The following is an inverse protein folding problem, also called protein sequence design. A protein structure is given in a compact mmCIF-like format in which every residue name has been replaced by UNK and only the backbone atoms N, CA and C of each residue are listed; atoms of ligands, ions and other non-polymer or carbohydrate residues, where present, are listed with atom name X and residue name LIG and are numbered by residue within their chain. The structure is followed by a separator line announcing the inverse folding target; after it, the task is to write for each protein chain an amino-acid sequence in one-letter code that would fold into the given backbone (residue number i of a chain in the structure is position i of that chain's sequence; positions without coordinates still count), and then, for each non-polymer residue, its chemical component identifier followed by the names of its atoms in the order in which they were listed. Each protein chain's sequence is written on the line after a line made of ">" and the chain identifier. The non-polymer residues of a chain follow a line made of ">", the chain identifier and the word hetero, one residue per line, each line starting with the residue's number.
data_IF_573505806184
#
_entry.id   IF_573505806184
#
_cell.length_a   1.000
_cell.length_b   1.000
_cell.length_c   1.000
_cell.angle_alpha   90.00
_cell.angle_beta   90.00
_cell.angle_gamma   90.00
#
_symmetry.space_group_name_H-M   'P 1'
#
loop_
_entity.id
_entity.type
_entity.pdbx_description
1 polymer ?
#
# COMPACT_ATOMS: atom_id res chain seq x y z
N UNK A 1 -26.63 15.91 23.73
CA UNK A 1 -25.80 14.88 22.86
C UNK A 1 -24.52 14.17 23.76
N UNK A 2 -24.69 12.99 23.86
CA UNK A 2 -23.25 12.24 24.29
C UNK A 2 -22.46 11.51 23.31
N UNK A 3 -21.02 12.63 23.19
CA UNK A 3 -20.47 11.50 22.08
C UNK A 3 -19.47 10.61 22.41
N UNK A 4 -19.58 9.30 22.41
CA UNK A 4 -18.78 7.99 22.66
C UNK A 4 -17.45 7.62 21.73
N UNK A 5 -16.28 7.93 21.78
CA UNK A 5 -15.21 6.98 21.00
C UNK A 5 -15.73 5.86 20.78
N UNK A 6 -15.46 5.49 19.60
CA UNK A 6 -15.37 3.62 19.23
C UNK A 6 -14.38 3.48 18.91
N UNK A 7 -13.51 4.05 18.67
CA UNK A 7 -11.78 3.92 17.56
C UNK A 7 -11.31 5.00 17.34
N UNK A 8 -9.86 4.82 18.05
CA UNK A 8 -8.80 5.18 17.18
C UNK A 8 -7.82 4.89 16.96
N UNK A 9 -7.27 4.79 15.63
CA UNK A 9 -6.18 4.62 15.50
C UNK A 9 -4.85 5.41 15.11
N UNK A 10 -3.80 5.37 15.29
CA UNK A 10 -2.21 6.27 15.03
C UNK A 10 -1.87 5.93 13.44
N UNK A 11 -1.53 6.93 13.15
CA UNK A 11 -0.90 7.10 11.87
C UNK A 11 0.18 5.71 11.52
N UNK A 12 0.82 4.85 10.76
CA UNK A 12 2.15 4.21 10.97
C UNK A 12 2.83 4.39 9.46
N UNK A 13 4.25 4.28 9.59
CA UNK A 13 4.95 4.86 8.29
C UNK A 13 5.28 3.48 7.88
N UNK A 14 5.16 3.62 6.32
CA UNK A 14 5.28 2.55 5.53
C UNK A 14 7.04 1.92 5.73
N UNK A 15 7.37 0.46 5.60
CA UNK A 15 8.95 0.44 5.47
C UNK A 15 9.75 1.23 4.36
N UNK A 16 10.94 1.68 4.62
CA UNK A 16 11.48 2.32 3.54
C UNK A 16 12.09 1.28 2.91
N UNK A 17 12.67 0.82 3.47
CA UNK A 17 12.97 -0.94 2.53
C UNK A 17 12.03 -1.56 1.40
N UNK A 18 10.67 -2.07 1.52
CA UNK A 18 9.91 -2.07 0.90
C UNK A 18 9.24 -0.97 -0.08
N UNK A 19 9.25 0.07 0.76
CA UNK A 19 8.94 1.80 -0.36
C UNK A 19 10.15 1.38 -1.48
N UNK A 20 11.02 1.54 -1.15
CA UNK A 20 12.28 1.23 -2.25
C UNK A 20 12.09 0.29 -3.14
N UNK A 21 11.81 -0.81 -2.41
CA UNK A 21 11.78 -2.46 -3.41
C UNK A 21 10.48 -1.95 -4.48
N UNK A 22 9.06 -1.53 -4.08
CA UNK A 22 8.03 -1.04 -4.52
C UNK A 22 8.42 -0.02 -5.98
N UNK A 23 9.18 1.06 -5.77
CA UNK A 23 9.91 2.18 -6.68
C UNK A 23 10.64 1.60 -7.83
N UNK A 24 11.45 0.48 -7.46
CA UNK A 24 12.34 -0.07 -8.26
C UNK A 24 11.19 -1.24 -9.24
N UNK A 25 10.27 -1.65 -9.02
CA UNK A 25 9.56 -2.21 -9.62
C UNK A 25 8.80 -1.23 -10.35
N UNK A 26 8.36 -0.06 -10.18
CA UNK A 26 7.45 1.19 -10.47
C UNK A 26 8.45 1.69 -11.92
N UNK A 27 9.84 1.54 -11.93
CA UNK A 27 11.04 2.29 -12.59
C UNK A 27 11.01 0.85 -13.75
N UNK A 28 11.24 -0.30 -13.25
CA UNK A 28 11.24 -1.58 -14.02
C UNK A 28 10.13 -1.54 -15.39
N UNK A 29 8.98 -0.71 -14.66
CA UNK A 29 7.03 -0.75 -15.39
C UNK A 29 7.63 0.42 -16.48
N UNK A 30 8.57 1.17 -16.07
CA UNK A 30 8.34 2.47 -17.35
C UNK A 30 7.58 3.81 -16.32
N UNK A 31 6.84 3.26 -15.28
CA UNK A 31 6.22 4.38 -14.64
C UNK A 31 6.63 5.32 -13.50
N UNK A 32 5.49 6.78 -13.62
CA UNK A 32 6.09 7.83 -12.84
C UNK A 32 5.53 7.19 -11.35
N UNK A 33 6.87 7.81 -10.66
CA UNK A 33 7.05 7.68 -9.21
C UNK A 33 6.39 9.00 -8.91
N UNK A 34 5.02 8.87 -7.36
CA UNK A 34 4.74 9.39 -6.64
C UNK A 34 4.51 8.99 -5.34
N UNK A 35 5.11 9.38 -4.36
CA UNK A 35 4.83 9.21 -3.10
C UNK A 35 3.46 9.91 -2.07
N UNK A 36 2.88 9.15 -2.13
CA UNK A 36 1.64 9.57 -1.05
C UNK A 36 1.23 8.87 0.41
N UNK A 37 1.09 10.31 1.29
CA UNK A 37 0.78 9.25 2.45
C UNK A 37 -0.85 8.61 2.49
N UNK A 38 -1.48 7.76 2.83
CA UNK A 38 -2.79 7.42 2.76
C UNK A 38 -3.49 7.85 3.68
N UNK A 39 -4.63 8.71 3.32
CA UNK A 39 -5.41 9.32 4.39
C UNK A 39 -6.79 8.49 5.12
N UNK A 40 -6.99 7.30 4.64
CA UNK A 40 -7.73 5.76 5.05
C UNK A 40 -7.28 5.19 6.02
N UNK A 41 -7.89 4.23 6.31
CA UNK A 41 -7.58 3.29 7.20
C UNK A 41 -7.31 1.60 6.49
N UNK A 42 -6.43 0.94 6.79
CA UNK A 42 -5.67 -0.04 5.98
C UNK A 42 -5.92 -1.25 6.80
N UNK A 43 -5.81 -2.55 6.45
CA UNK A 43 -5.60 -3.62 7.20
C UNK A 43 -3.60 -3.59 7.37
N UNK A 44 -3.18 -2.71 6.53
CA UNK A 44 -1.62 -2.18 6.61
C UNK A 44 -1.25 -2.02 7.69
N UNK A 45 -2.17 -0.93 8.29
CA UNK A 45 -1.78 -0.41 9.54
C UNK A 45 -1.73 -0.98 10.98
N UNK A 46 -2.31 -2.23 10.81
CA UNK A 46 -2.46 -3.34 11.96
C UNK A 46 -1.70 -4.34 11.59
N UNK A 47 -1.18 -4.38 10.29
CA UNK A 47 -0.08 -5.24 9.92
C UNK A 47 1.62 -4.71 10.78
N UNK A 48 1.61 -3.28 10.18
CA UNK A 48 2.76 -2.54 10.86
C UNK A 48 3.36 -3.16 12.28
N UNK A 49 2.40 -3.33 13.31
CA UNK A 49 2.73 -3.86 14.58
C UNK A 49 3.40 -5.36 14.48
N UNK A 50 3.54 -5.96 13.40
CA UNK A 50 4.36 -7.02 13.56
C UNK A 50 5.08 -7.48 12.36
N UNK A 51 4.71 -7.05 11.22
CA UNK A 51 5.95 -7.02 9.95
C UNK A 51 5.94 -5.73 9.33
N UNK A 52 6.80 -5.48 8.33
CA UNK A 52 7.36 -4.68 7.44
C UNK A 52 6.21 -4.28 6.64
N UNK A 53 5.37 -3.04 5.79
CA UNK A 53 4.49 -2.85 5.36
C UNK A 53 4.82 -1.71 4.14
N UNK A 54 4.66 -2.07 2.81
CA UNK A 54 4.36 -0.65 1.84
C UNK A 54 3.43 -1.48 1.41
N UNK A 55 2.48 -0.05 0.90
CA UNK A 55 1.60 0.10 0.25
C UNK A 55 1.27 0.52 -1.50
N UNK A 56 1.02 0.42 -2.08
CA UNK A 56 0.93 0.46 -3.75
C UNK A 56 -0.23 1.05 -3.86
N UNK A 57 -0.65 2.48 -4.28
CA UNK A 57 -1.75 3.26 -4.67
C UNK A 57 -2.02 3.44 -6.23
N UNK A 58 -3.26 2.61 -6.99
CA UNK A 58 -3.58 2.59 -8.14
C UNK A 58 -5.16 4.07 -8.57
N UNK A 59 -5.04 4.30 -9.39
CA UNK A 59 -5.95 5.63 -9.74
C UNK A 59 -7.45 5.28 -9.65
N UNK A 60 -8.01 5.63 -8.81
CA UNK A 60 -9.00 5.53 -8.49
C UNK A 60 -10.26 6.94 -9.75
N UNK A 61 -10.92 6.52 -10.55
CA UNK A 61 -11.86 7.24 -11.87
C UNK A 61 -13.14 8.29 -10.82
N UNK A 62 -13.53 8.55 -11.75
CA UNK A 62 -14.65 9.93 -11.08
C UNK A 62 -13.79 10.45 -9.80
N UNK A 63 -12.79 11.17 -10.02
CA UNK A 63 -12.51 12.10 -9.26
C UNK A 63 -11.74 11.66 -7.74
N UNK A 64 -11.87 10.39 -7.71
CA UNK A 64 -11.10 9.80 -6.38
C UNK A 64 -12.29 9.57 -5.44
N UNK A 65 -13.31 9.26 -6.07
CA UNK A 65 -14.59 8.84 -5.27
C UNK A 65 -13.97 6.98 -4.75
N UNK A 66 -14.70 6.72 -3.38
CA UNK A 66 -14.33 5.51 -3.14
C UNK A 66 -15.77 5.20 -1.86
N UNK A 67 -16.35 3.99 -1.58
CA UNK A 67 -17.39 3.99 -0.49
C UNK A 67 -18.25 4.22 -1.40
N UNK A 68 -18.64 4.32 -2.64
CA UNK A 68 -19.78 4.66 -3.34
C UNK A 68 -20.12 4.01 -4.75
N UNK A 69 -21.11 3.59 -5.18
CA UNK A 69 -21.54 3.11 -6.65
C UNK A 69 -20.88 3.66 -8.34
N UNK A 70 -20.28 4.92 -7.41
CA UNK A 70 -19.35 5.66 -8.52
C UNK A 70 -17.92 4.88 -8.80
N UNK A 71 -17.51 4.67 -7.47
CA UNK A 71 -16.41 3.87 -7.72
C UNK A 71 -15.95 3.27 -8.19
N UNK A 72 -15.03 3.36 -9.58
CA UNK A 72 -14.31 3.09 -10.57
C UNK A 72 -12.87 2.79 -10.57
N UNK A 73 -12.56 1.88 -11.55
CA UNK A 73 -10.76 1.65 -12.09
C UNK A 73 -10.69 1.05 -13.58
N UNK A 74 -9.70 2.04 -13.96
CA UNK A 74 -9.84 1.42 -15.21
C UNK A 74 -9.02 -0.06 -15.82
N UNK A 75 -9.13 -1.00 -16.53
CA UNK A 75 -8.87 -2.11 -16.65
C UNK A 75 -7.22 -1.65 -16.61
N UNK A 76 -6.73 -0.66 -17.70
CA UNK A 76 -5.49 -0.46 -17.78
C UNK A 76 -4.89 -0.11 -16.56
N UNK A 77 -5.23 0.55 -15.76
CA UNK A 77 -4.74 1.09 -14.01
C UNK A 77 -4.34 -0.24 -13.17
N UNK A 78 -5.64 -1.35 -13.50
CA UNK A 78 -5.42 -2.48 -12.64
C UNK A 78 -4.36 -3.74 -13.77
N UNK A 79 -4.20 -3.59 -14.85
CA UNK A 79 -3.18 -4.18 -15.56
C UNK A 79 -1.97 -3.78 -14.81
N UNK A 80 -1.94 -2.33 -15.04
CA UNK A 80 -0.42 -1.46 -14.58
C UNK A 80 -0.13 -2.19 -13.35
N UNK A 81 -0.93 -1.91 -12.06
CA UNK A 81 -0.94 -2.02 -10.83
C UNK A 81 -0.79 -4.02 -10.53
N UNK A 82 -1.45 -5.01 -11.29
CA UNK A 82 -1.05 -6.46 -11.52
C UNK A 82 0.48 -6.49 -11.55
N UNK A 83 0.99 -6.00 -12.77
CA UNK A 83 2.19 -5.95 -13.12
C UNK A 83 3.55 -5.43 -12.02
N UNK A 84 3.24 -4.72 -11.74
CA UNK A 84 4.00 -3.73 -10.51
C UNK A 84 4.47 -4.69 -9.58
N UNK A 85 3.17 -5.12 -8.74
CA UNK A 85 2.86 -5.96 -7.92
C UNK A 85 3.14 -7.69 -8.26
N UNK A 86 3.44 -8.51 -9.32
CA UNK A 86 4.11 -9.25 -9.72
C UNK A 86 5.56 -9.00 -9.69
N UNK A 87 5.77 -7.47 -10.45
CA UNK A 87 7.65 -8.07 -10.59
C UNK A 87 8.02 -6.65 -9.49
N UNK A 88 7.35 -6.74 -8.17
CA UNK A 88 8.37 -6.72 -7.02
C UNK A 88 8.15 -7.75 -6.72
N UNK A 89 7.14 -8.98 -6.18
CA UNK A 89 6.96 -10.28 -5.15
C UNK A 89 8.17 -10.82 -6.53
N UNK A 90 8.10 -11.07 -7.54
CA UNK A 90 9.13 -11.70 -8.38
C UNK A 90 10.78 -11.31 -8.05
N UNK A 91 11.00 -10.08 -7.34
CA UNK A 91 12.45 -9.39 -7.16
C UNK A 91 12.77 -9.32 -5.72
N UNK A 92 11.68 -9.30 -5.19
CA UNK A 92 11.34 -9.26 -3.72
C UNK A 92 12.90 -9.72 -3.05
N UNK A 93 13.79 -8.70 -1.86
CA UNK A 93 14.48 -8.85 -1.38
C UNK A 93 14.01 -8.64 0.30
N UNK A 94 14.11 -10.00 1.06
CA UNK A 94 13.66 -9.76 2.66
C UNK A 94 14.39 -8.94 2.94
N UNK A 95 14.01 -8.16 4.23
CA UNK A 95 15.12 -7.12 4.97
C UNK A 95 15.53 -7.98 5.75
N UNK A 96 16.95 -8.00 6.13
CA UNK A 96 17.64 -8.66 6.66
C UNK A 96 17.89 -8.48 8.27
N UNK A 97 16.87 -8.99 8.74
CA UNK A 97 16.07 -8.80 10.21
C UNK A 97 15.57 -10.11 10.46
N UNK A 98 15.95 -11.23 9.85
CA UNK A 98 15.40 -12.33 10.78
C UNK A 98 14.47 -11.73 12.17
N UNK A 99 13.49 -11.65 12.02
CA UNK A 99 13.00 -11.71 13.53
C UNK A 99 12.43 -13.13 13.51
N UNK A 100 12.90 -13.91 14.62
CA UNK A 100 12.34 -15.47 14.22
C UNK A 100 11.16 -15.48 14.73
N UNK A 101 10.27 -15.96 13.88
CA UNK A 101 8.71 -15.65 14.52
C UNK A 101 8.59 -17.22 14.93
N UNK A 102 9.29 -17.95 15.33
CA UNK A 102 8.88 -19.27 16.23
C UNK A 102 8.57 -19.34 17.62
N UNK A 103 8.15 -18.22 18.12
CA UNK A 103 7.93 -18.21 19.63
C UNK A 103 6.11 -18.23 19.69
#
# INVERSE_FOLDING_TARGET
>A
VQVRQTHEARSVPCAPALCGQLEAALQRAGLPLRRLPSGAGHDAMVMAARTDMAMLFVRCGNGGISHNPLETMTAEDAALAARVVSDFIEHFQPSGNDKDYTA
#
